data_IF_292281703042
#
_entry.id   IF_292281703042
#
_cell.length_a   1.000
_cell.length_b   1.000
_cell.length_c   1.000
_cell.angle_alpha   90.00
_cell.angle_beta   90.00
_cell.angle_gamma   90.00
#
_symmetry.space_group_name_H-M   'P 1'
#
loop_
_entity.id
_entity.type
_entity.pdbx_description
1 polymer ?
#
# COMPACT_ATOMS: atom_id res chain seq x y z
N UNK A 1 -4.81 -0.09 -15.40
CA UNK A 1 -3.64 -0.94 -16.23
C UNK A 1 -2.65 -0.90 -14.94
N UNK A 2 -2.08 -1.99 -14.16
CA UNK A 2 -0.50 -1.79 -13.48
C UNK A 2 0.21 -1.04 -13.89
N UNK A 3 0.76 0.08 -13.62
CA UNK A 3 2.11 0.54 -14.09
C UNK A 3 3.09 0.33 -13.57
N UNK A 4 4.56 1.18 -13.76
CA UNK A 4 5.38 0.80 -12.88
C UNK A 4 5.81 1.05 -11.53
N UNK A 5 4.98 1.75 -11.27
CA UNK A 5 4.94 2.42 -9.79
C UNK A 5 4.62 0.92 -8.36
N UNK A 6 3.75 0.80 -9.58
CA UNK A 6 2.74 -0.68 -8.88
C UNK A 6 3.61 -1.68 -8.76
N UNK A 7 4.69 -1.55 -9.58
CA UNK A 7 5.39 -3.72 -10.29
C UNK A 7 6.89 -3.58 -8.41
N UNK A 8 6.28 -4.57 -7.53
CA UNK A 8 6.72 -4.22 -6.62
C UNK A 8 7.93 -5.58 -6.32
N UNK A 9 9.16 -5.59 -6.12
CA UNK A 9 10.25 -7.04 -5.59
C UNK A 9 9.55 -7.60 -4.44
N UNK A 10 9.32 -8.80 -5.05
CA UNK A 10 8.82 -9.85 -3.69
C UNK A 10 9.93 -9.29 -2.58
N UNK A 11 9.25 -9.28 -1.18
CA UNK A 11 10.20 -8.86 -0.36
C UNK A 11 9.89 -7.78 0.42
N UNK A 12 9.94 -7.28 -0.49
CA UNK A 12 9.96 -5.25 -0.27
C UNK A 12 8.36 -5.36 0.32
N UNK A 13 8.42 -4.20 1.70
CA UNK A 13 6.86 -4.34 2.14
C UNK A 13 6.20 -2.89 1.27
N UNK A 14 5.07 -2.79 1.13
CA UNK A 14 4.39 -2.33 0.24
C UNK A 14 3.71 -1.28 1.03
N UNK A 15 2.93 0.04 1.12
CA UNK A 15 2.47 0.87 1.78
C UNK A 15 1.85 1.64 0.54
N UNK A 16 0.18 1.84 0.61
CA UNK A 16 -0.20 2.05 -0.19
C UNK A 16 -1.46 3.63 0.77
N UNK A 17 -1.71 4.47 0.02
CA UNK A 17 -2.58 5.11 0.87
C UNK A 17 -4.52 4.73 -0.11
N UNK A 18 -5.55 4.28 0.39
CA UNK A 18 -6.45 4.46 -0.20
C UNK A 18 -7.25 5.82 0.02
N UNK A 19 -8.17 6.06 -0.83
CA UNK A 19 -8.53 6.96 -0.44
C UNK A 19 -10.26 6.35 -1.74
N UNK A 20 -11.20 6.54 -0.77
CA UNK A 20 -12.96 6.16 -0.65
C UNK A 20 -13.82 7.61 -0.91
N UNK A 21 -14.05 7.92 -2.08
CA UNK A 21 -14.63 9.13 -2.50
C UNK A 21 -16.12 8.74 -2.90
N UNK A 22 -16.76 8.55 -2.07
CA UNK A 22 -18.68 8.29 -2.50
C UNK A 22 -19.21 9.42 -1.94
N UNK A 23 -20.63 9.58 -1.79
CA UNK A 23 -21.38 10.22 -1.51
C UNK A 23 -21.95 9.66 -0.51
N UNK A 24 -21.90 10.42 1.43
CA UNK A 24 -22.40 10.05 1.98
C UNK A 24 -21.29 9.06 2.71
N UNK A 25 -19.88 8.95 2.43
CA UNK A 25 -19.12 8.16 3.11
C UNK A 25 -18.01 9.26 3.55
N UNK A 26 -17.75 8.89 4.49
CA UNK A 26 -16.10 9.74 5.39
C UNK A 26 -15.47 8.47 5.91
N UNK A 27 -14.23 8.58 5.39
CA UNK A 27 -13.24 7.22 5.85
C UNK A 27 -12.92 7.52 7.41
N UNK A 28 -12.89 8.69 7.78
CA UNK A 28 -12.91 8.78 9.38
C UNK A 28 -13.98 8.47 10.38
N UNK A 29 -15.79 8.42 9.65
CA UNK A 29 -16.54 8.41 10.60
C UNK A 29 -16.78 7.04 9.87
N UNK A 30 -16.84 6.20 8.81
CA UNK A 30 -17.04 5.09 8.28
C UNK A 30 -16.49 3.97 8.59
N UNK A 31 -16.92 2.77 8.70
CA UNK A 31 -15.98 1.70 8.79
C UNK A 31 -16.00 0.98 7.35
N UNK A 32 -14.90 0.19 7.08
CA UNK A 32 -14.14 -0.07 5.67
C UNK A 32 -13.07 -1.10 6.06
N UNK A 33 -12.52 -1.74 4.41
CA UNK A 33 -11.59 -2.78 5.23
C UNK A 33 -10.89 -3.35 3.82
N UNK A 34 -9.94 -3.55 3.74
CA UNK A 34 -9.38 -4.16 2.39
C UNK A 34 -8.47 -5.24 2.47
N UNK A 35 -9.35 -6.32 1.34
CA UNK A 35 -8.98 -7.66 1.52
C UNK A 35 -8.07 -7.78 0.02
N UNK A 36 -6.66 -8.17 0.16
CA UNK A 36 -6.08 -8.91 -0.87
C UNK A 36 -5.62 -9.51 -1.24
N UNK A 37 -5.57 -10.13 -2.58
CA UNK A 37 -6.11 -11.59 -3.18
C UNK A 37 -4.85 -12.14 -3.65
N UNK A 38 -3.82 -13.00 -3.99
CA UNK A 38 -2.89 -13.34 -4.95
C UNK A 38 -3.00 -14.91 -5.29
N UNK A 39 -2.52 -15.62 -5.97
CA UNK A 39 -1.99 -16.85 -6.24
C UNK A 39 -3.60 -17.42 -6.81
N UNK A 40 -2.97 -18.42 -7.04
CA UNK A 40 -3.77 -19.68 -7.98
C UNK A 40 -4.87 -20.21 -6.98
N UNK A 41 -4.36 -20.22 -5.96
CA UNK A 41 -5.09 -20.48 -4.57
C UNK A 41 -5.52 -19.45 -3.89
N UNK A 42 -5.84 -18.68 -4.33
CA UNK A 42 -6.85 -17.59 -3.69
C UNK A 42 -6.33 -17.31 -2.05
N UNK A 43 -5.10 -16.98 -2.50
CA UNK A 43 -4.74 -16.54 -0.47
C UNK A 43 -5.18 -15.23 -0.47
N UNK A 44 -5.40 -14.88 0.76
CA UNK A 44 -5.71 -13.46 1.27
C UNK A 44 -5.28 -13.13 1.99
N UNK A 45 -4.87 -11.59 2.36
CA UNK A 45 -4.57 -10.61 3.41
C UNK A 45 -5.98 -9.96 3.71
N UNK A 46 -6.32 -9.89 5.25
CA UNK A 46 -7.61 -8.89 5.09
C UNK A 46 -6.87 -7.97 5.89
N UNK A 47 -6.95 -6.20 5.65
CA UNK A 47 -6.35 -5.50 6.52
C UNK A 47 -7.87 -4.98 6.79
N UNK A 48 -8.03 -4.66 8.32
CA UNK A 48 -8.93 -3.63 8.45
C UNK A 48 -8.87 -2.42 8.78
N UNK A 49 -10.06 -1.26 9.09
CA UNK A 49 -9.68 -0.09 8.99
C UNK A 49 -8.45 0.34 10.84
N UNK A 50 -8.78 -0.74 11.43
CA UNK A 50 -8.20 -0.26 12.66
C UNK A 50 -6.57 -0.87 12.52
N UNK A 51 -6.27 -1.51 11.84
CA UNK A 51 -4.74 -1.62 11.44
C UNK A 51 -4.45 -0.56 10.53
N UNK A 52 -4.99 0.34 9.81
CA UNK A 52 -4.62 1.42 9.39
C UNK A 52 -3.91 2.64 9.90
N UNK A 53 -3.14 3.13 9.42
CA UNK A 53 -2.51 4.40 9.73
C UNK A 53 -3.38 5.67 9.35
N UNK A 54 -3.88 6.51 9.99
CA UNK A 54 -4.70 7.80 10.00
C UNK A 54 -3.62 8.75 10.35
N UNK A 55 -3.71 9.84 9.17
CA UNK A 55 -3.10 10.98 9.65
C UNK A 55 -3.81 12.05 9.90
N UNK A 56 -3.29 13.36 10.31
CA UNK A 56 -4.05 14.82 10.65
C UNK A 56 -4.81 15.15 9.24
N UNK A 57 -5.10 14.49 8.47
CA UNK A 57 -5.78 15.32 6.84
C UNK A 57 -6.92 13.83 6.72
N UNK A 58 -6.71 13.01 7.97
CA UNK A 58 -7.98 11.51 7.91
C UNK A 58 -7.49 10.99 6.32
N UNK A 59 -6.10 10.63 6.08
CA UNK A 59 -5.88 10.19 4.92
C UNK A 59 -5.30 8.67 5.69
N UNK A 60 -5.96 7.58 5.12
CA UNK A 60 -5.62 6.56 5.20
C UNK A 60 -4.39 5.54 4.60
N UNK A 61 -3.76 4.93 5.14
CA UNK A 61 -2.02 4.01 4.49
C UNK A 61 -2.34 2.93 5.36
N UNK A 62 -2.14 1.70 4.61
CA UNK A 62 -1.82 0.36 4.85
C UNK A 62 -0.90 0.15 4.78
N UNK A 63 -0.34 -1.47 5.19
CA UNK A 63 1.28 -1.48 4.74
C UNK A 63 1.12 -2.93 4.83
N UNK A 64 1.51 -3.76 3.95
CA UNK A 64 1.65 -5.27 3.95
C UNK A 64 2.92 -5.70 3.22
N UNK A 65 3.33 -6.77 3.67
CA UNK A 65 4.65 -7.84 3.24
C UNK A 65 4.25 -8.22 1.85
N UNK A 66 5.36 -8.48 1.49
CA UNK A 66 5.30 -9.25 -0.21
C UNK A 66 5.96 -10.55 0.06
N UNK A 67 6.09 -10.66 0.75
CA UNK A 67 7.20 -11.84 1.05
C UNK A 67 7.01 -13.32 0.62
N UNK A 68 5.69 -13.56 0.49
CA UNK A 68 4.98 -14.81 0.13
C UNK A 68 3.84 -14.12 -1.01
N UNK A 69 3.88 -12.96 -1.59
CA UNK A 69 2.94 -12.56 -2.58
C UNK A 69 4.16 -13.37 -3.73
N UNK A 70 3.20 -13.68 -4.53
CA UNK A 70 3.41 -13.56 -6.53
C UNK A 70 2.64 -13.27 -7.57
N UNK A 71 2.85 -12.34 -8.40
CA UNK A 71 2.37 -11.99 -9.58
C UNK A 71 1.12 -10.75 -9.07
N UNK A 72 -0.14 -10.78 -9.60
CA UNK A 72 -1.09 -10.10 -9.37
C UNK A 72 -1.68 -10.16 -7.64
N UNK A 73 -1.44 -9.02 -7.59
CA UNK A 73 -2.38 -8.96 -6.26
C UNK A 73 -3.20 -8.03 -6.32
N UNK A 74 -4.86 -8.45 -5.80
CA UNK A 74 -5.77 -7.29 -6.27
C UNK A 74 -6.55 -7.23 -4.80
N UNK A 75 -6.95 -5.82 -5.12
CA UNK A 75 -7.06 -4.93 -3.60
C UNK A 75 -9.01 -5.40 -3.64
N UNK A 76 -9.90 -5.96 -2.87
CA UNK A 76 -11.11 -5.83 -2.55
C UNK A 76 -11.50 -4.95 -1.29
N UNK A 77 -11.98 -4.11 -1.96
CA UNK A 77 -12.76 -2.63 -0.66
C UNK A 77 -13.69 -2.65 -0.08
N UNK A 78 -14.37 -3.57 1.59
CA UNK A 78 -15.67 -3.53 1.39
C UNK A 78 -15.47 -2.11 2.69
N UNK A 79 -16.51 -1.25 2.26
CA UNK A 79 -16.95 0.07 2.86
C UNK A 79 -18.41 -0.23 2.87
N UNK A 80 -18.95 0.53 4.40
CA UNK A 80 -20.10 0.91 5.12
C UNK A 80 -20.80 1.94 4.71
N UNK A 81 -21.70 2.46 3.68
CA UNK A 81 -22.20 3.86 3.78
C UNK A 81 -23.56 4.10 4.23
N UNK A 82 -23.57 5.06 4.90
CA UNK A 82 -24.50 4.84 5.82
C UNK A 82 -26.03 5.22 5.03
N UNK A 83 -27.37 4.37 5.65
CA UNK A 83 -28.20 4.52 4.18
C UNK A 83 -29.61 3.89 5.41
N UNK A 84 -30.01 4.83 5.37
CA UNK A 84 -31.38 4.74 6.48
C UNK A 84 -32.21 3.47 6.08
N UNK A 85 -32.33 3.33 4.66
CA UNK A 85 -33.31 2.50 3.85
C UNK A 85 -32.73 0.77 4.64
N UNK A 86 -31.78 0.41 5.17
CA UNK A 86 -31.53 -0.60 6.07
C UNK A 86 -31.30 -0.52 7.14
N UNK A 87 -31.73 -1.73 7.63
CA UNK A 87 -31.92 -2.27 8.99
C UNK A 87 -31.05 -1.87 10.08
N UNK A 88 -29.57 -1.99 9.62
CA UNK A 88 -28.83 -1.83 10.49
C UNK A 88 -27.67 -0.21 10.44
N UNK A 89 -28.80 0.44 9.24
CA UNK A 89 -28.55 2.34 9.03
C UNK A 89 -27.14 2.02 7.86
N UNK A 90 -26.48 0.99 7.69
CA UNK A 90 -25.87 1.16 6.38
C UNK A 90 -26.21 0.23 5.08
N UNK A 91 -25.31 0.24 4.79
CA UNK A 91 -25.39 -0.22 3.19
C UNK A 91 -24.09 -0.46 2.69
N UNK A 92 -23.40 -2.00 2.13
CA UNK A 92 -22.77 -2.61 2.33
C UNK A 92 -22.03 -1.97 0.82
N UNK A 93 -20.67 -1.74 0.49
CA UNK A 93 -20.54 -1.78 -1.18
C UNK A 93 -19.05 -2.49 -1.34
N UNK A 94 -18.87 -2.88 -2.39
CA UNK A 94 -17.76 -3.62 -2.62
C UNK A 94 -16.96 -3.28 -4.15
N UNK A 95 -15.63 -3.33 -3.51
CA UNK A 95 -15.18 -2.67 -5.25
C UNK A 95 -13.72 -3.72 -5.39
N UNK A 96 -13.61 -4.23 -6.11
CA UNK A 96 -11.74 -5.23 -6.47
C UNK A 96 -11.55 -4.71 -7.99
N UNK A 97 -10.25 -4.19 -7.72
CA UNK A 97 -9.49 -3.74 -8.72
C UNK A 97 -7.88 -4.77 -8.39
N UNK A 98 -7.00 -4.48 -9.65
CA UNK A 98 -5.67 -4.73 -9.47
C UNK A 98 -5.12 -3.84 -8.53
N UNK A 99 -4.11 -4.23 -7.50
CA UNK A 99 -3.42 -3.16 -6.81
C UNK A 99 -1.89 -3.07 -7.39
N UNK A 100 -1.54 -4.45 -7.22
CA UNK A 100 0.03 -4.14 -7.60
C UNK A 100 0.66 -5.56 -8.39
N UNK A 101 1.87 -5.40 -8.79
CA UNK A 101 1.91 -7.19 -9.57
C UNK A 101 3.34 -7.54 -8.58
N UNK A 102 3.51 -8.37 -7.93
CA UNK A 102 4.80 -8.73 -6.98
C UNK A 102 5.50 -9.62 -7.88
N UNK A 103 6.97 -8.84 -8.41
CA UNK A 103 7.83 -9.54 -9.40
C UNK A 103 9.18 -10.02 -8.49
N UNK A 104 8.91 -11.88 -9.01
CA UNK A 104 9.77 -12.75 -8.05
C UNK A 104 11.48 -12.68 -8.98
N UNK A 105 11.12 -12.31 -10.16
CA UNK A 105 12.52 -12.68 -11.28
C UNK A 105 13.22 -11.22 -11.29
N UNK A 106 13.51 -11.46 -12.89
CA UNK A 106 14.62 -10.43 -13.26
C UNK A 106 13.75 -10.18 -14.64
N UNK A 107 13.06 -10.90 -15.03
CA UNK A 107 11.98 -10.69 -15.92
C UNK A 107 10.98 -9.96 -15.55
N UNK A 108 10.98 -8.50 -16.16
CA UNK A 108 9.46 -7.55 -15.83
C UNK A 108 8.44 -8.14 -16.82
N UNK A 109 6.80 -8.18 -16.40
CA UNK A 109 5.84 -8.37 -16.76
C UNK A 109 5.94 -7.52 -17.89
N UNK A 110 5.83 -7.64 -18.80
CA UNK A 110 5.26 -7.34 -20.29
C UNK A 110 3.93 -7.70 -20.35
N UNK A 111 2.84 -7.96 -19.96
CA UNK A 111 1.48 -8.83 -20.27
C UNK A 111 0.77 -8.30 -18.55
N UNK A 112 0.73 -7.38 -18.49
CA UNK A 112 -0.05 -7.08 -17.12
C UNK A 112 -0.89 -6.71 -17.96
N UNK A 113 -1.62 -6.61 -18.89
CA UNK A 113 -2.69 -6.00 -19.27
C UNK A 113 -3.04 -4.44 -19.15
N UNK A 114 -4.40 -4.24 -19.69
CA UNK A 114 -4.61 -3.18 -19.53
C UNK A 114 -5.21 -2.95 -17.84
N UNK A 115 -5.19 -4.04 -16.81
CA UNK A 115 -6.11 -3.92 -15.82
C UNK A 115 -7.34 -3.35 -15.81
N UNK A 116 -7.67 -2.48 -16.88
CA UNK A 116 -8.92 -1.87 -16.89
C UNK A 116 -9.16 -0.60 -15.97
N UNK A 117 -9.62 0.35 -16.07
CA UNK A 117 -10.21 1.66 -15.40
C UNK A 117 -12.30 1.02 -15.49
N UNK A 118 -12.24 0.90 -14.65
CA UNK A 118 -13.25 0.67 -13.46
C UNK A 118 -13.92 1.65 -13.54
N UNK A 119 -15.07 2.13 -14.19
CA UNK A 119 -15.62 2.90 -14.25
C UNK A 119 -16.92 3.12 -13.85
N UNK A 120 -16.95 3.74 -12.35
CA UNK A 120 -17.77 3.95 -11.46
C UNK A 120 -17.54 3.73 -10.61
N UNK A 121 -15.53 3.57 -10.41
CA UNK A 121 -14.92 3.05 -8.93
C UNK A 121 -14.75 4.13 -8.09
N UNK A 122 -15.14 3.70 -7.06
CA UNK A 122 -15.00 5.41 -6.00
C UNK A 122 -13.66 5.19 -5.06
N UNK A 123 -12.79 3.65 -5.12
CA UNK A 123 -12.07 3.43 -4.35
C UNK A 123 -10.86 3.95 -5.51
N UNK A 124 -9.82 4.12 -4.51
CA UNK A 124 -8.80 4.13 -5.45
C UNK A 124 -6.94 3.98 -4.54
N UNK A 125 -6.26 3.83 -4.81
CA UNK A 125 -4.60 3.55 -4.39
C UNK A 125 -3.81 4.31 -5.15
N UNK A 126 -3.25 4.84 -4.27
CA UNK A 126 -1.74 5.56 -4.56
C UNK A 126 -0.45 4.33 -3.90
N UNK A 127 0.64 3.93 -4.24
CA UNK A 127 1.90 3.80 -3.61
C UNK A 127 2.21 4.64 -2.80
N UNK A 128 2.74 4.47 -1.58
CA UNK A 128 3.91 5.60 -1.37
C UNK A 128 5.34 5.08 -1.21
N UNK A 129 5.89 5.68 -2.00
CA UNK A 129 7.37 5.52 -2.46
C UNK A 129 8.25 5.18 -0.61
N UNK A 130 8.90 4.21 -0.46
CA UNK A 130 9.79 4.74 0.64
C UNK A 130 10.69 5.44 0.45
N UNK A 131 11.08 6.31 1.15
CA UNK A 131 11.89 7.63 0.70
C UNK A 131 13.02 6.94 1.02
N UNK A 132 13.78 7.20 -0.30
CA UNK A 132 15.59 6.97 -0.04
C UNK A 132 16.41 7.76 0.56
N UNK A 133 15.69 9.18 0.90
CA UNK A 133 16.28 9.61 1.64
C UNK A 133 16.40 9.35 3.16
N UNK A 134 15.10 8.56 3.75
CA UNK A 134 14.83 7.95 5.31
C UNK A 134 15.58 6.65 5.40
N UNK A 135 15.77 5.93 4.00
CA UNK A 135 16.50 4.68 4.27
C UNK A 135 18.38 4.88 4.54
N UNK A 136 18.46 6.38 3.44
CA UNK A 136 19.73 6.42 3.49
C UNK A 136 20.21 7.23 5.37
N UNK A 137 19.41 8.01 5.97
CA UNK A 137 19.43 8.64 7.14
C UNK A 137 19.45 7.30 7.80
N UNK A 138 18.82 6.40 8.17
CA UNK A 138 18.85 5.74 8.95
C UNK A 138 20.28 4.85 8.53
N UNK A 139 20.60 4.17 7.06
CA UNK A 139 21.99 4.10 7.52
C UNK A 139 23.19 4.78 8.17
N UNK A 140 23.41 6.41 7.89
CA UNK A 140 23.87 6.98 7.85
C UNK A 140 24.15 7.07 10.08
N UNK A 141 22.68 6.95 10.57
CA UNK A 141 22.56 6.95 11.60
C UNK A 141 23.29 5.98 12.57
N UNK A 142 23.07 4.50 11.68
CA UNK A 142 24.15 3.69 12.53
C UNK A 142 25.36 3.77 12.06
N UNK A 143 25.78 4.26 11.23
CA UNK A 143 27.36 4.34 11.05
C UNK A 143 27.71 5.76 11.77
N UNK A 144 26.88 6.48 12.18
CA UNK A 144 26.93 7.65 12.86
C UNK A 144 27.08 6.96 14.77
N UNK A 145 25.95 5.88 14.73
CA UNK A 145 26.35 5.80 15.84
C UNK A 145 27.58 4.79 16.37
N UNK A 146 27.75 4.39 15.22
CA UNK A 146 29.06 3.32 14.95
C UNK A 146 30.29 4.88 14.50
N UNK A 147 30.02 5.20 13.96
CA UNK A 147 30.56 6.17 12.94
C UNK A 147 30.18 7.41 12.73
N UNK A 148 30.14 7.38 12.56
CA UNK A 148 29.83 8.23 12.14
C UNK A 148 30.73 8.05 11.72
N UNK A 149 31.05 6.52 11.77
CA UNK A 149 31.82 6.23 10.96
C UNK A 149 31.86 5.63 10.22
N UNK A 150 32.12 5.12 9.23
CA UNK A 150 32.22 4.84 8.23
C UNK A 150 31.86 5.71 7.57
N UNK A 151 31.94 5.39 7.17
CA UNK A 151 31.34 5.96 6.25
C UNK A 151 31.08 6.03 5.80
N UNK A 152 31.84 6.29 6.17
CA UNK A 152 31.75 7.14 6.13
C UNK A 152 31.95 7.08 6.09
N UNK A 153 32.48 6.30 6.48
CA UNK A 153 32.69 7.01 6.47
C UNK A 153 33.12 7.21 5.76
N UNK A 154 32.88 7.06 4.74
CA UNK A 154 32.76 7.91 4.42
C UNK A 154 31.98 8.16 3.81
N UNK A 155 31.31 8.10 3.99
CA UNK A 155 30.59 8.41 3.79
C UNK A 155 30.04 9.09 4.58
N UNK A 156 30.21 9.43 5.69
CA UNK A 156 30.18 9.65 6.58
C UNK A 156 30.90 10.04 6.82
N UNK A 157 31.76 10.51 7.03
CA UNK A 157 31.87 10.98 7.71
C UNK A 157 31.30 11.92 7.16
N UNK A 158 31.49 11.71 6.55
CA UNK A 158 31.01 12.58 6.61
C UNK A 158 29.67 13.01 6.63
N UNK A 159 30.06 13.32 6.97
CA UNK A 159 29.17 13.47 7.34
C UNK A 159 29.40 13.59 8.62
N UNK A 160 29.94 13.26 8.53
CA UNK A 160 29.78 12.95 9.90
C UNK A 160 30.07 13.14 10.31
N UNK A 161 30.88 13.18 9.91
CA UNK A 161 31.03 13.02 10.85
C UNK A 161 30.91 13.05 11.23
N UNK A 162 31.10 13.70 11.25
CA UNK A 162 30.96 13.17 11.78
C UNK A 162 31.27 13.07 11.99
#
# INVERSE_FOLDING_TARGET
>A
MINSRNIIQQGQEAKYRIMIDRDGFSQHENDFEVCLQWGMKGQELTIPKSEMMENERNEFFFVFPTKDMVGVVTARCTYYVPDLDYADGTREEVEQQPLCFVNTGVTLPHMLGDGGIYDGSHVSYERQSQSKIKSIYETLRDVTGAILRDANGLLMRALKKN
#
